data_IF_371787806252
#
_entry.id   IF_371787806252
#
_cell.length_a   1.000
_cell.length_b   1.000
_cell.length_c   1.000
_cell.angle_alpha   90.00
_cell.angle_beta   90.00
_cell.angle_gamma   90.00
#
_symmetry.space_group_name_H-M   'P 1'
#
loop_
_entity.id
_entity.type
_entity.pdbx_description
1 polymer ?
#
# COMPACT_ATOMS: atom_id res chain seq x y z
N UNK A 1 35.67 -9.26 -8.64
CA UNK A 1 34.50 -9.08 -8.95
C UNK A 1 34.17 -7.38 -9.18
N UNK A 2 33.92 -7.21 -10.65
CA UNK A 2 34.19 -5.68 -10.53
C UNK A 2 33.07 -5.33 -11.01
N UNK A 3 31.95 -4.58 -10.15
CA UNK A 3 31.30 -3.97 -10.60
C UNK A 3 31.17 -2.48 -10.93
N UNK A 4 30.24 -2.29 -12.66
CA UNK A 4 30.70 -0.97 -13.22
C UNK A 4 29.20 -0.20 -13.34
N UNK A 5 29.16 0.58 -12.95
CA UNK A 5 27.84 2.26 -13.67
C UNK A 5 27.51 2.32 -14.44
N UNK A 6 27.28 2.39 -15.71
CA UNK A 6 26.84 3.13 -16.83
C UNK A 6 25.68 3.46 -16.22
N UNK A 7 26.23 4.97 -16.58
CA UNK A 7 25.09 6.12 -17.38
C UNK A 7 25.05 6.86 -18.11
N UNK A 8 23.90 6.80 -18.82
CA UNK A 8 23.48 7.50 -19.96
C UNK A 8 22.83 8.57 -19.90
N UNK A 9 22.87 10.14 -20.30
CA UNK A 9 22.53 10.99 -20.50
C UNK A 9 22.61 11.45 -21.52
N UNK A 10 22.72 11.09 -22.54
CA UNK A 10 22.75 11.61 -24.04
C UNK A 10 21.46 12.37 -24.50
N UNK A 11 20.27 12.35 -23.65
CA UNK A 11 19.02 12.66 -24.19
C UNK A 11 18.72 13.77 -22.91
N UNK A 12 18.17 14.67 -23.70
CA UNK A 12 17.92 15.57 -22.55
C UNK A 12 16.56 15.68 -21.84
N UNK A 13 15.67 14.46 -22.03
CA UNK A 13 14.71 13.99 -21.70
C UNK A 13 14.48 12.70 -20.86
N UNK A 14 15.47 12.02 -21.05
CA UNK A 14 16.03 10.53 -20.57
C UNK A 14 17.68 10.10 -19.63
N UNK A 15 17.22 9.46 -18.44
CA UNK A 15 18.54 9.16 -18.19
C UNK A 15 18.05 7.74 -18.14
N UNK A 16 19.39 6.72 -18.32
CA UNK A 16 19.42 5.39 -18.02
C UNK A 16 21.39 5.24 -17.21
N UNK A 17 20.50 4.14 -16.40
CA UNK A 17 21.63 3.69 -15.48
C UNK A 17 21.89 2.34 -15.60
N UNK A 18 22.96 1.75 -15.55
CA UNK A 18 22.87 0.15 -15.73
C UNK A 18 23.74 -0.41 -14.73
N UNK A 19 23.77 -1.02 -13.29
CA UNK A 19 24.59 -1.50 -12.93
C UNK A 19 24.88 -3.08 -13.52
N UNK A 20 26.43 -3.02 -13.92
CA UNK A 20 26.63 -4.34 -14.31
C UNK A 20 27.76 -5.22 -13.64
N UNK A 21 27.38 -6.13 -13.58
CA UNK A 21 28.35 -7.13 -12.60
C UNK A 21 29.23 -8.20 -13.82
N UNK A 22 30.41 -8.11 -14.29
CA UNK A 22 30.80 -8.88 -15.65
C UNK A 22 30.21 -8.45 -16.54
N UNK A 23 29.38 -10.02 -16.96
CA UNK A 23 28.75 -10.13 -17.85
C UNK A 23 27.35 -9.88 -17.41
N UNK A 24 26.82 -9.90 -16.36
CA UNK A 24 25.15 -9.43 -16.01
C UNK A 24 24.90 -8.04 -15.55
N UNK A 25 23.59 -7.98 -16.11
CA UNK A 25 22.88 -6.89 -15.58
C UNK A 25 22.29 -6.72 -14.30
N UNK A 26 22.72 -6.63 -13.52
CA UNK A 26 22.08 -6.62 -12.02
C UNK A 26 21.33 -5.72 -11.74
N UNK A 27 21.17 -4.55 -12.34
CA UNK A 27 20.10 -4.23 -11.88
C UNK A 27 20.44 -2.54 -13.53
N UNK A 28 18.74 -2.01 -13.69
CA UNK A 28 18.40 -1.03 -14.90
C UNK A 28 17.19 0.07 -14.01
N UNK A 29 17.82 1.39 -14.34
CA UNK A 29 17.11 2.42 -14.41
C UNK A 29 16.51 2.64 -15.49
N UNK A 30 15.79 3.76 -15.54
CA UNK A 30 15.15 4.36 -16.62
C UNK A 30 14.35 5.51 -16.08
N UNK A 31 15.04 6.57 -16.51
CA UNK A 31 13.63 7.87 -15.82
C UNK A 31 13.60 8.64 -17.25
N UNK A 32 12.80 8.74 -17.80
CA UNK A 32 11.59 10.17 -18.33
C UNK A 32 11.72 11.18 -17.80
N UNK A 33 11.59 12.48 -18.05
CA UNK A 33 10.87 14.33 -17.35
C UNK A 33 9.49 13.92 -17.84
N UNK A 34 9.41 13.45 -19.06
CA UNK A 34 7.91 13.34 -19.47
C UNK A 34 7.21 12.05 -18.85
N UNK A 35 7.42 11.21 -17.71
CA UNK A 35 6.85 10.13 -17.28
C UNK A 35 7.58 9.99 -15.94
N UNK A 36 6.68 11.00 -15.13
CA UNK A 36 7.16 10.55 -13.57
C UNK A 36 6.85 9.67 -12.73
N UNK A 37 6.94 8.44 -12.55
CA UNK A 37 6.31 7.72 -11.57
C UNK A 37 6.06 7.80 -10.60
N UNK A 38 4.63 8.46 -10.72
CA UNK A 38 3.97 8.65 -8.93
C UNK A 38 4.01 7.58 -7.90
N UNK A 39 4.06 6.19 -8.32
CA UNK A 39 3.74 5.79 -7.14
C UNK A 39 4.82 5.38 -6.03
N UNK A 40 3.71 5.27 -4.51
CA UNK A 40 4.46 5.63 -3.71
C UNK A 40 4.69 7.02 -2.60
N UNK A 41 4.14 7.64 -3.88
CA UNK A 41 4.63 9.63 -3.48
C UNK A 41 3.09 9.47 -2.11
N UNK A 42 3.27 10.65 -1.54
CA UNK A 42 2.25 11.36 -0.52
C UNK A 42 1.81 12.47 -0.92
N UNK A 43 0.98 12.85 -0.85
CA UNK A 43 0.03 14.05 -1.46
C UNK A 43 -0.88 14.72 -0.11
N UNK A 44 -1.14 15.84 -0.09
CA UNK A 44 -2.32 16.28 -0.04
C UNK A 44 -3.40 16.38 -0.88
N UNK A 45 -4.34 15.48 -0.94
CA UNK A 45 -5.70 15.18 -1.53
C UNK A 45 -6.84 15.90 -0.96
N UNK A 46 -7.84 15.98 -1.87
CA UNK A 46 -9.36 16.35 -1.47
C UNK A 46 -9.97 15.70 -1.69
N UNK A 47 -11.38 15.37 -1.57
CA UNK A 47 -12.42 14.57 -1.77
C UNK A 47 -13.21 15.05 -2.56
N UNK A 48 -12.86 14.98 -3.90
CA UNK A 48 -14.12 15.70 -5.16
C UNK A 48 -15.43 15.23 -4.98
N UNK A 49 -15.36 13.71 -4.90
CA UNK A 49 -16.78 12.99 -4.76
C UNK A 49 -16.94 12.05 -4.43
N UNK A 50 -17.80 11.29 -4.01
CA UNK A 50 -18.40 9.98 -3.23
C UNK A 50 -19.09 9.65 -4.39
N UNK A 51 -18.55 8.13 -4.66
CA UNK A 51 -19.13 7.19 -5.39
C UNK A 51 -20.12 5.83 -4.51
N UNK A 52 -21.18 5.80 -4.35
CA UNK A 52 -21.76 4.85 -2.79
C UNK A 52 -22.14 3.43 -3.86
N UNK A 53 -22.01 3.31 -5.14
CA UNK A 53 -21.71 1.53 -5.69
C UNK A 53 -20.99 1.75 -6.09
N UNK A 54 -19.63 2.06 -5.90
CA UNK A 54 -18.52 1.70 -5.89
C UNK A 54 -17.79 1.18 -4.70
N UNK A 55 -18.20 2.02 -3.23
CA UNK A 55 -17.95 2.07 -2.25
C UNK A 55 -16.13 2.59 -2.00
N UNK A 56 -16.12 3.71 -2.66
CA UNK A 56 -15.53 4.73 -3.18
C UNK A 56 -15.40 5.99 -3.51
N UNK A 57 -14.41 6.84 -2.89
CA UNK A 57 -14.25 8.51 -3.40
C UNK A 57 -13.26 8.55 -4.92
N UNK A 58 -13.43 9.35 -5.03
CA UNK A 58 -12.12 10.14 -5.87
C UNK A 58 -12.17 11.51 -5.23
N UNK A 59 -10.43 11.42 -5.28
CA UNK A 59 -9.73 12.27 -4.59
C UNK A 59 -8.87 13.08 -5.76
N UNK A 60 -9.29 14.83 -5.56
CA UNK A 60 -7.99 15.76 -6.55
C UNK A 60 -6.94 15.71 -5.51
N UNK A 61 -5.70 15.24 -5.99
CA UNK A 61 -4.42 15.34 -5.80
C UNK A 61 -3.62 16.33 -6.49
N UNK A 62 -3.98 16.93 -7.07
CA UNK A 62 -2.94 17.73 -7.60
C UNK A 62 -2.64 17.75 -9.20
N UNK A 63 -3.61 16.57 -9.89
CA UNK A 63 -2.83 15.92 -11.16
C UNK A 63 -4.41 16.05 -12.00
N UNK A 64 -4.10 15.62 -13.34
CA UNK A 64 -5.47 16.49 -14.62
C UNK A 64 -6.33 15.59 -13.80
N UNK A 65 -6.08 13.67 -12.94
CA UNK A 65 -7.15 12.89 -13.04
C UNK A 65 -7.23 12.95 -11.23
N UNK A 66 -8.75 12.74 -11.25
CA UNK A 66 -8.94 12.25 -10.21
C UNK A 66 -8.29 10.85 -9.53
N UNK A 67 -7.51 10.77 -8.25
CA UNK A 67 -7.60 9.41 -7.96
C UNK A 67 -8.66 8.81 -7.14
N UNK A 68 -8.31 7.18 -7.22
CA UNK A 68 -9.61 6.41 -6.71
C UNK A 68 -9.06 5.96 -5.40
N UNK A 69 -9.88 6.10 -4.68
CA UNK A 69 -10.03 5.40 -3.39
C UNK A 69 -11.32 4.92 -2.27
N UNK A 70 -10.43 3.57 -2.45
CA UNK A 70 -11.57 2.62 -2.22
C UNK A 70 -11.56 2.62 -0.82
N UNK A 71 -12.87 2.64 -0.08
CA UNK A 71 -13.35 2.75 1.03
C UNK A 71 -12.56 1.67 2.47
N UNK A 72 -12.22 0.67 1.94
CA UNK A 72 -11.27 -0.04 2.67
C UNK A 72 -9.65 0.30 2.72
N UNK A 73 -9.30 1.36 2.03
CA UNK A 73 -7.82 1.99 2.08
C UNK A 73 -8.26 3.73 3.06
N UNK A 74 -9.18 3.36 3.39
CA UNK A 74 -9.43 5.04 3.99
C UNK A 74 -9.58 4.46 5.82
N UNK A 75 -8.66 5.38 6.64
CA UNK A 75 -8.06 5.10 7.85
C UNK A 75 -9.87 5.74 8.74
N UNK A 76 -9.52 4.95 9.72
CA UNK A 76 -10.81 4.78 10.72
C UNK A 76 -10.56 6.86 11.19
N UNK A 77 -8.89 7.29 11.32
CA UNK A 77 -9.24 8.87 11.96
C UNK A 77 -9.58 9.65 10.86
N UNK A 78 -9.99 9.74 9.75
CA UNK A 78 -11.26 10.12 8.46
C UNK A 78 -12.38 10.03 8.44
N UNK A 79 -12.79 9.39 9.62
CA UNK A 79 -14.50 9.28 9.45
C UNK A 79 -14.91 10.58 10.24
N UNK A 80 -16.37 11.09 9.97
CA UNK A 80 -16.93 11.74 10.24
C UNK A 80 -18.46 11.30 10.83
N UNK A 81 -17.72 10.79 12.09
CA UNK A 81 -18.89 9.81 12.34
C UNK A 81 -18.72 10.31 13.84
N UNK A 82 -19.99 9.39 14.70
CA UNK A 82 -20.22 10.12 15.93
C UNK A 82 -18.83 9.59 16.85
N UNK A 83 -17.98 10.23 18.16
CA UNK A 83 -16.93 9.82 18.87
C UNK A 83 -17.12 8.65 19.55
N UNK A 84 -18.16 8.18 20.19
CA UNK A 84 -18.36 6.67 20.74
C UNK A 84 -18.54 5.94 20.33
N UNK A 85 -18.53 6.09 18.60
CA UNK A 85 -18.57 4.86 17.80
C UNK A 85 -17.11 4.96 17.00
N UNK A 86 -16.24 5.91 16.72
CA UNK A 86 -15.40 6.22 16.83
C UNK A 86 -14.10 5.74 17.78
N UNK A 87 -14.79 5.63 18.54
CA UNK A 87 -14.00 5.20 20.39
C UNK A 87 -13.88 3.87 19.81
N UNK A 88 -15.10 2.96 19.65
CA UNK A 88 -14.91 1.46 19.62
C UNK A 88 -14.80 0.83 18.36
N UNK A 89 -14.63 1.48 17.43
CA UNK A 89 -13.70 1.33 15.90
C UNK A 89 -12.62 0.83 16.29
N UNK A 90 -11.56 2.05 16.99
CA UNK A 90 -10.16 2.07 17.42
C UNK A 90 -10.04 0.89 18.49
N UNK A 91 -11.02 0.78 19.43
CA UNK A 91 -10.66 -0.59 20.36
C UNK A 91 -10.62 -1.84 19.07
N UNK A 92 -11.64 -1.83 18.66
CA UNK A 92 -11.75 -3.09 17.72
C UNK A 92 -10.39 -3.50 16.85
N UNK A 93 -9.87 -2.23 16.19
CA UNK A 93 -8.89 -2.17 15.46
C UNK A 93 -7.27 -2.68 16.36
N UNK A 94 -7.39 -1.89 17.46
CA UNK A 94 -6.18 -2.25 18.28
C UNK A 94 -6.05 -3.76 18.98
N UNK A 95 -7.76 -3.98 19.18
CA UNK A 95 -7.73 -5.76 19.56
C UNK A 95 -7.22 -6.91 18.34
N UNK A 96 -7.86 -6.17 17.33
CA UNK A 96 -7.36 -6.90 15.81
C UNK A 96 -6.04 -7.00 15.49
N UNK A 97 -5.29 -5.69 15.36
CA UNK A 97 -3.78 -5.10 15.75
C UNK A 97 -2.88 -6.72 17.24
N UNK A 98 -3.49 -6.32 17.80
CA UNK A 98 -3.02 -7.41 19.62
C UNK A 98 -2.75 -8.48 19.07
N UNK A 99 -3.80 -9.37 18.16
CA UNK A 99 -3.77 -10.85 18.05
C UNK A 99 -3.08 -11.01 17.09
N UNK A 100 -3.11 -10.15 15.71
CA UNK A 100 -2.17 -10.24 14.77
C UNK A 100 -0.71 -10.43 15.18
N UNK A 101 0.00 -9.14 15.89
CA UNK A 101 1.09 -9.27 16.64
C UNK A 101 1.36 -10.92 17.40
N UNK A 102 0.32 -11.60 18.40
CA UNK A 102 0.60 -12.23 18.45
C UNK A 102 0.86 -13.75 18.03
N UNK A 103 -0.07 -13.78 16.76
CA UNK A 103 0.18 -14.48 15.66
C UNK A 103 1.53 -15.01 14.72
N UNK A 104 2.08 -13.52 14.78
CA UNK A 104 3.48 -13.26 14.41
C UNK A 104 4.20 -14.21 15.10
N UNK A 105 4.28 -13.32 16.08
CA UNK A 105 5.44 -14.12 17.50
C UNK A 105 4.97 -15.46 17.68
N UNK A 106 3.80 -15.71 17.55
CA UNK A 106 4.06 -17.99 17.46
C UNK A 106 4.68 -18.26 16.14
N UNK A 107 4.47 -17.64 15.19
CA UNK A 107 5.09 -18.42 14.24
C UNK A 107 6.75 -18.09 13.95
N UNK A 108 6.94 -16.96 14.77
CA UNK A 108 8.48 -16.72 14.81
C UNK A 108 9.13 -17.67 15.80
N UNK A 109 8.23 -17.86 16.89
CA UNK A 109 8.31 -18.87 18.01
C UNK A 109 9.04 -20.34 17.56
N UNK A 110 7.67 -20.62 16.37
CA UNK A 110 7.96 -22.37 15.50
C UNK A 110 8.77 -22.39 15.03
N UNK A 111 9.50 -21.44 14.22
CA UNK A 111 10.66 -21.33 13.09
C UNK A 111 12.05 -21.44 13.65
N UNK A 112 12.32 -20.44 15.75
CA UNK A 112 13.46 -20.89 16.29
C UNK A 112 13.50 -21.86 16.45
N UNK A 113 12.36 -22.37 17.13
CA UNK A 113 12.01 -24.51 17.84
C UNK A 113 12.47 -25.41 16.76
N UNK A 114 12.22 -25.02 15.89
CA UNK A 114 12.70 -26.50 14.56
C UNK A 114 11.87 -27.27 14.47
N UNK A 115 10.47 -27.13 15.29
CA UNK A 115 9.22 -28.00 14.89
C UNK A 115 8.41 -27.84 13.47
N UNK A 116 8.98 -28.81 12.48
CA UNK A 116 8.15 -29.35 11.63
C UNK A 116 8.07 -28.36 9.97
N UNK A 117 8.61 -29.35 9.11
CA UNK A 117 8.59 -28.58 7.88
C UNK A 117 6.94 -28.43 7.59
N UNK A 118 6.76 -26.95 7.31
CA UNK A 118 5.65 -26.79 6.73
C UNK A 118 5.83 -26.83 4.77
N UNK A 119 4.76 -27.86 5.17
CA UNK A 119 4.56 -28.22 3.25
C UNK A 119 4.01 -27.35 2.97
N UNK A 120 5.27 -26.50 2.14
CA UNK A 120 5.10 -25.54 0.92
C UNK A 120 4.61 -26.69 -0.27
N UNK A 121 3.45 -26.64 -0.33
CA UNK A 121 3.23 -27.28 -1.51
C UNK A 121 3.97 -26.10 -3.14
N UNK A 122 4.80 -27.11 -3.55
CA UNK A 122 5.37 -26.77 -4.63
C UNK A 122 4.75 -25.24 -5.50
N UNK A 123 5.30 -24.10 -5.35
CA UNK A 123 4.78 -22.96 -6.30
C UNK A 123 4.90 -23.28 -7.84
N UNK A 124 4.04 -23.60 -8.21
CA UNK A 124 4.06 -23.86 -9.41
C UNK A 124 3.37 -21.67 -9.52
N UNK A 125 4.54 -21.64 -10.76
CA UNK A 125 4.78 -20.36 -11.50
C UNK A 125 3.22 -19.43 -11.30
N UNK A 126 2.81 -19.16 -10.42
CA UNK A 126 1.74 -17.79 -10.38
C UNK A 126 2.46 -16.73 -10.18
N UNK A 127 1.93 -15.36 -10.63
CA UNK A 127 2.76 -13.98 -10.39
C UNK A 127 2.75 -13.83 -8.74
N UNK A 128 3.33 -13.61 -7.93
CA UNK A 128 3.48 -12.58 -7.01
C UNK A 128 2.68 -12.08 -6.31
N UNK A 129 1.84 -11.17 -7.19
CA UNK A 129 0.69 -10.25 -7.22
C UNK A 129 -0.88 -11.19 -6.70
N UNK A 130 -0.91 -12.23 -7.04
CA UNK A 130 -2.13 -13.04 -6.50
C UNK A 130 -1.61 -14.18 -4.78
N UNK A 131 -0.92 -13.89 -4.58
CA UNK A 131 -0.82 -14.11 -2.84
C UNK A 131 -0.85 -13.22 -1.65
N UNK A 132 -0.03 -11.88 -2.41
CA UNK A 132 -0.61 -10.49 -1.49
C UNK A 132 -2.07 -10.27 -1.51
N UNK A 133 -2.26 -10.36 -2.68
CA UNK A 133 -3.95 -9.87 -2.43
C UNK A 133 -4.80 -10.82 -1.50
N UNK A 134 -4.67 -12.03 -1.83
CA UNK A 134 -5.58 -13.29 -0.62
C UNK A 134 -4.76 -13.13 0.79
N UNK A 135 -3.58 -12.63 0.90
CA UNK A 135 -3.66 -12.36 2.40
C UNK A 135 -4.64 -11.12 2.53
N UNK A 136 -4.02 -10.41 1.93
CA UNK A 136 -5.24 -8.85 2.42
C UNK A 136 -6.25 -8.96 2.35
N UNK A 137 -6.77 -9.97 1.02
CA UNK A 137 -8.66 -10.00 1.93
C UNK A 137 -9.08 -10.49 2.95
N UNK A 138 -7.73 -11.46 3.62
CA UNK A 138 -7.96 -12.36 4.71
C UNK A 138 -8.26 -11.23 5.66
N UNK A 139 -7.27 -10.46 5.72
CA UNK A 139 -7.11 -10.03 6.91
C UNK A 139 -8.38 -8.78 6.31
N UNK A 140 -8.93 -8.32 5.78
CA UNK A 140 -9.75 -6.85 5.84
C UNK A 140 -10.94 -7.68 5.76
N UNK A 141 -11.60 -9.07 5.94
CA UNK A 141 -12.29 -9.48 6.46
C UNK A 141 -12.45 -10.07 7.93
N UNK A 142 -11.75 -9.04 8.73
CA UNK A 142 -11.17 -9.22 10.15
C UNK A 142 -11.77 -8.07 10.50
N UNK A 143 -11.82 -6.76 9.73
CA UNK A 143 -12.02 -5.57 10.19
C UNK A 143 -13.51 -5.17 10.49
N UNK A 144 -13.83 -4.46 11.42
CA UNK A 144 -15.99 -4.59 11.65
C UNK A 144 -16.12 -3.36 10.89
N UNK A 145 -15.22 -2.71 10.05
CA UNK A 145 -15.68 -1.50 9.31
C UNK A 145 -16.91 -1.94 8.33
N UNK A 146 -17.59 -2.63 8.49
CA UNK A 146 -18.47 -3.04 8.08
C UNK A 146 -20.50 -2.41 7.99
N UNK A 147 -20.16 -1.49 9.29
CA UNK A 147 -21.42 -1.06 9.80
C UNK A 147 -21.53 0.42 9.31
N UNK A 148 -20.25 1.21 8.45
CA UNK A 148 -20.93 1.98 7.65
C UNK A 148 -20.50 1.90 6.37
N UNK A 149 -21.75 2.51 5.65
CA UNK A 149 -21.34 3.40 4.08
C UNK A 149 -20.29 4.29 4.16
N UNK A 150 -19.57 4.35 2.67
CA UNK A 150 -18.46 5.15 2.64
C UNK A 150 -19.35 6.49 2.68
N UNK A 151 -20.08 7.01 2.21
CA UNK A 151 -20.91 8.37 2.15
C UNK A 151 -21.59 8.89 3.89
N UNK A 152 -21.21 7.83 5.21
CA UNK A 152 -21.64 8.12 6.16
C UNK A 152 -20.81 8.74 6.85
N UNK A 153 -18.98 8.31 6.53
CA UNK A 153 -18.08 8.47 7.12
C UNK A 153 -16.93 9.47 6.75
N UNK A 154 -17.07 9.91 5.08
CA UNK A 154 -16.74 10.59 4.39
C UNK A 154 -17.28 11.97 3.67
N UNK A 155 -16.91 12.73 3.71
CA UNK A 155 -17.45 13.52 3.15
C UNK A 155 -16.97 14.27 1.94
N UNK A 156 -17.84 15.19 0.72
CA UNK A 156 -16.86 16.05 -0.73
C UNK A 156 -16.06 17.21 0.40
N UNK A 157 -15.18 17.57 -0.22
CA UNK A 157 -14.77 18.36 -0.05
C UNK A 157 -13.48 18.47 1.34
N UNK A 158 -13.59 17.12 1.92
CA UNK A 158 -13.01 16.73 2.95
C UNK A 158 -10.80 16.72 2.28
N UNK A 159 -10.54 17.14 3.22
CA UNK A 159 -8.67 17.20 3.16
C UNK A 159 -8.47 15.77 3.55
N UNK A 160 -7.60 15.07 2.96
CA UNK A 160 -6.65 13.78 3.78
C UNK A 160 -5.12 13.47 2.94
N UNK A 161 -4.71 12.83 3.62
CA UNK A 161 -3.80 12.44 3.26
C UNK A 161 -3.47 11.24 2.60
N UNK A 162 -2.98 11.19 1.46
CA UNK A 162 -3.24 9.94 0.74
C UNK A 162 -1.88 9.28 -0.24
N UNK A 163 -1.55 8.69 0.03
CA UNK A 163 -0.49 7.79 -0.96
C UNK A 163 -0.63 7.28 -2.21
N UNK A 164 0.09 7.25 -2.93
CA UNK A 164 -0.11 6.53 -4.83
C UNK A 164 0.69 4.69 -4.45
N UNK A 165 -0.68 4.00 -4.29
CA UNK A 165 -0.32 2.61 -4.43
C UNK A 165 -0.41 2.16 -6.09
N UNK A 166 -0.56 2.86 -6.88
CA UNK A 166 -0.59 2.48 -8.61
C UNK A 166 -0.05 3.83 -9.18
N UNK A 167 0.66 3.82 -10.16
CA UNK A 167 0.28 4.50 -11.18
C UNK A 167 -1.49 4.80 -11.56
N UNK A 168 -1.83 6.31 -12.60
CA UNK A 168 -2.23 6.13 -13.49
C UNK A 168 -2.16 5.05 -14.72
N UNK A 169 -3.26 4.54 -15.42
CA UNK A 169 -3.60 3.44 -16.56
C UNK A 169 -4.37 3.73 -17.18
N UNK A 170 -4.11 4.30 -18.65
CA UNK A 170 -4.54 4.48 -19.61
C UNK A 170 -5.70 5.77 -19.38
N UNK A 171 -7.11 5.26 -19.37
CA UNK A 171 -8.10 6.28 -18.65
C UNK A 171 -8.27 6.22 -17.30
N UNK A 172 -7.58 5.38 -16.52
CA UNK A 172 -8.26 5.22 -15.07
C UNK A 172 -6.79 6.31 -14.19
N UNK A 173 -7.91 6.86 -13.65
CA UNK A 173 -6.76 7.41 -12.38
C UNK A 173 -5.90 6.40 -11.28
N UNK A 174 -5.16 7.14 -10.97
CA UNK A 174 -3.74 6.88 -9.65
C UNK A 174 -5.42 6.07 -8.55
N UNK A 175 -4.60 4.32 -8.24
CA UNK A 175 -4.86 4.19 -6.55
C UNK A 175 -4.48 4.78 -5.59
N UNK A 176 -4.82 5.06 -4.87
CA UNK A 176 -5.27 5.83 -3.56
C UNK A 176 -5.26 4.92 -2.22
N UNK A 177 -4.31 5.03 -1.23
CA UNK A 177 -4.87 4.80 0.39
C UNK A 177 -4.23 5.97 1.07
N UNK A 178 -5.08 5.67 2.46
CA UNK A 178 -4.82 6.83 3.22
C UNK A 178 -3.52 5.88 4.57
N UNK A 179 -3.47 4.88 3.78
CA UNK A 179 -2.71 4.33 5.18
C UNK A 179 -1.55 4.04 4.45
N UNK A 180 -0.05 4.83 5.13
CA UNK A 180 0.92 5.57 4.72
C UNK A 180 2.16 4.42 4.58
N UNK A 181 2.99 4.10 3.84
CA UNK A 181 4.18 3.01 4.00
C UNK A 181 5.37 4.10 3.37
N UNK A 182 6.55 4.27 4.03
CA UNK A 182 7.82 4.65 4.44
C UNK A 182 8.68 3.68 4.14
N UNK A 183 9.21 4.02 2.90
CA UNK A 183 10.35 2.16 2.47
C UNK A 183 11.56 2.91 2.86
N UNK A 184 12.11 2.43 3.86
CA UNK A 184 13.86 2.55 4.00
C UNK A 184 14.38 1.47 3.26
N UNK A 185 16.15 1.45 3.87
CA UNK A 185 16.76 0.57 3.05
C UNK A 185 16.53 -0.99 2.92
N UNK A 186 16.43 -1.54 4.29
CA UNK A 186 15.81 -2.64 4.83
C UNK A 186 14.66 -3.00 5.98
N UNK A 187 13.79 -1.79 6.13
CA UNK A 187 12.81 -1.68 7.08
C UNK A 187 11.63 -0.71 6.31
N UNK A 188 10.60 -1.33 6.33
CA UNK A 188 9.24 -0.46 5.79
C UNK A 188 8.78 0.54 7.14
N UNK A 189 8.09 1.67 7.61
CA UNK A 189 7.77 2.04 8.24
C UNK A 189 6.07 2.46 7.81
N UNK A 190 5.14 2.14 8.69
CA UNK A 190 4.08 1.93 8.39
C UNK A 190 3.14 2.45 9.78
N UNK A 191 3.23 4.12 10.25
CA UNK A 191 3.23 4.30 11.13
C UNK A 191 1.50 4.31 11.77
N UNK A 192 0.60 4.38 10.71
CA UNK A 192 -0.96 4.19 10.64
C UNK A 192 -1.71 2.80 9.74
N UNK A 193 -1.09 1.90 10.01
CA UNK A 193 -1.44 0.68 9.44
C UNK A 193 -2.18 -0.24 11.17
N UNK A 194 -2.96 -1.03 10.60
CA UNK A 194 -3.36 -2.10 11.76
C UNK A 194 -2.52 -3.35 11.88
N UNK A 195 -1.73 -3.49 10.56
CA UNK A 195 -0.84 -4.58 10.42
C UNK A 195 0.16 -4.34 11.31
N UNK A 196 0.58 -5.43 11.86
CA UNK A 196 1.59 -5.64 12.89
C UNK A 196 2.79 -5.82 12.35
N UNK A 197 4.00 -5.82 12.74
CA UNK A 197 5.40 -5.57 12.47
C UNK A 197 5.23 -7.21 11.86
N UNK A 198 6.61 -7.44 10.81
CA UNK A 198 7.25 -8.79 10.74
C UNK A 198 8.29 -8.92 10.12
N UNK A 199 8.57 -9.84 10.15
CA UNK A 199 9.98 -10.29 8.84
C UNK A 199 9.28 -10.74 7.50
N UNK A 200 9.59 -9.90 6.52
CA UNK A 200 9.49 -10.21 4.98
C UNK A 200 10.07 -11.27 4.48
#
# INVERSE_FOLDING_TARGET
>A
MSKNLYIDASHPNETRVVLKNENHIEDYEYESINNTLIKNNIYLGKVSRIEPSLQAAFVDFGRERHGFLSFNDIQSDYYQIPQSDLEKIKEEEEKVREELSKESENIENKILEGEEEIKIEDPVEKKDEDVEEKKDQKIQKKFPSKRYKIQEVIKPNQVILVQVLKDERGLKGAALSTFISIAGKYIVLMPNTAKGGGIS
#
